data_IF_200308609212
#
_entry.id   IF_200308609212
#
_cell.length_a   1.000
_cell.length_b   1.000
_cell.length_c   1.000
_cell.angle_alpha   90.00
_cell.angle_beta   90.00
_cell.angle_gamma   90.00
#
_symmetry.space_group_name_H-M   'P 1'
#
loop_
_entity.id
_entity.type
_entity.pdbx_description
1 polymer ?
#
# COMPACT_ATOMS: atom_id res chain seq x y z
N UNK A 1 19.58 -12.30 -16.86
CA UNK A 1 18.46 -12.11 -16.05
C UNK A 1 18.09 -10.71 -15.37
N UNK A 2 17.10 -10.00 -15.74
CA UNK A 2 16.60 -8.66 -15.60
C UNK A 2 15.75 -8.27 -14.47
N UNK A 3 16.11 -7.49 -13.46
CA UNK A 3 15.33 -7.16 -12.33
C UNK A 3 15.56 -5.80 -11.95
N UNK A 4 14.09 -5.46 -10.85
CA UNK A 4 14.16 -3.59 -10.97
C UNK A 4 14.65 -3.34 -9.02
N UNK A 5 15.54 -2.90 -9.32
CA UNK A 5 15.79 -2.09 -7.33
C UNK A 5 15.59 -0.76 -7.59
N UNK A 6 15.39 -0.20 -6.33
CA UNK A 6 15.18 1.03 -5.39
C UNK A 6 14.51 1.69 -4.32
N UNK A 7 14.06 2.50 -3.60
CA UNK A 7 13.43 2.59 -2.95
C UNK A 7 11.73 2.02 -3.04
N UNK A 8 11.69 2.64 -4.08
CA UNK A 8 9.85 2.40 -4.76
C UNK A 8 9.64 0.72 -4.27
N UNK A 9 10.53 -0.16 -4.66
CA UNK A 9 10.12 -1.65 -4.60
C UNK A 9 10.80 -2.33 -3.27
N UNK A 10 11.27 -1.96 -2.59
CA UNK A 10 11.85 -1.54 -0.97
C UNK A 10 10.57 -1.13 -0.12
N UNK A 11 9.53 -0.40 -0.60
CA UNK A 11 8.81 0.53 -0.37
C UNK A 11 7.50 -0.40 -0.16
N UNK A 12 7.38 -0.66 -1.32
CA UNK A 12 6.52 -1.74 -1.79
C UNK A 12 6.28 -2.65 -1.12
N UNK A 13 7.89 -3.78 -0.84
CA UNK A 13 7.68 -5.10 -0.48
C UNK A 13 7.56 -4.65 1.03
N UNK A 14 7.45 -3.68 2.15
CA UNK A 14 6.87 -3.55 3.23
C UNK A 14 6.10 -2.86 3.21
N UNK A 15 4.79 -2.68 2.20
CA UNK A 15 3.58 -2.27 2.34
C UNK A 15 2.84 -4.30 2.12
N UNK A 16 3.28 -4.79 1.20
CA UNK A 16 2.78 -6.49 0.97
C UNK A 16 3.06 -6.59 2.41
N UNK A 17 4.36 -6.97 2.79
CA UNK A 17 4.88 -7.81 4.15
C UNK A 17 3.86 -7.07 5.27
N UNK A 18 3.40 -6.01 5.26
CA UNK A 18 1.95 -5.44 6.53
C UNK A 18 1.15 -5.73 5.64
N UNK A 19 0.49 -6.62 5.13
CA UNK A 19 -0.92 -6.61 4.67
C UNK A 19 -1.17 -7.84 5.29
N UNK A 20 -2.88 -8.10 5.09
CA UNK A 20 -3.23 -9.56 5.55
C UNK A 20 -3.99 -9.87 4.24
N UNK A 21 -3.95 -11.32 4.34
CA UNK A 21 -4.32 -13.14 3.50
C UNK A 21 -5.78 -12.14 2.85
N UNK A 22 -5.55 -12.51 1.55
CA UNK A 22 -6.88 -12.12 0.62
C UNK A 22 -7.49 -10.45 1.13
N UNK A 23 -6.41 -9.46 1.14
CA UNK A 23 -6.76 -8.38 1.59
C UNK A 23 -5.50 -7.81 0.39
N UNK A 24 -5.83 -6.43 -0.83
CA UNK A 24 -5.07 -5.61 -1.39
C UNK A 24 -4.60 -4.49 -0.63
N UNK A 25 -3.45 -4.59 -0.17
CA UNK A 25 -2.83 -3.72 0.87
C UNK A 25 -1.91 -2.36 -0.15
N UNK A 26 -2.12 -1.52 0.27
CA UNK A 26 -1.64 -0.24 -1.01
C UNK A 26 -1.14 1.07 -0.15
N UNK A 27 -0.40 1.92 -0.91
CA UNK A 27 0.48 3.04 0.34
C UNK A 27 -0.44 4.42 0.11
N UNK A 28 -0.34 4.89 1.00
CA UNK A 28 -1.29 6.77 0.47
C UNK A 28 -1.48 7.26 -1.32
N UNK A 29 0.25 6.91 -1.45
CA UNK A 29 0.31 7.93 -3.06
C UNK A 29 -0.75 7.33 -4.00
N UNK A 30 -0.75 5.80 -3.80
CA UNK A 30 -1.96 4.68 -4.27
C UNK A 30 -3.18 5.13 -3.93
N UNK A 31 -3.37 5.33 -2.89
CA UNK A 31 -4.75 5.77 -2.40
C UNK A 31 -4.97 7.00 -3.12
N UNK A 32 -3.87 7.70 -2.83
CA UNK A 32 -4.36 9.20 -3.79
C UNK A 32 -4.50 9.49 -5.05
N UNK A 33 -4.20 8.41 -5.98
CA UNK A 33 -4.80 8.40 -7.52
C UNK A 33 -5.83 8.14 -7.38
N UNK A 34 -6.39 6.74 -6.52
CA UNK A 34 -7.73 6.03 -6.95
C UNK A 34 -8.79 6.15 -5.88
N UNK A 35 -8.49 7.62 -5.09
CA UNK A 35 -9.60 7.55 -4.19
C UNK A 35 -11.07 8.43 -4.67
N UNK A 36 -10.56 9.13 -5.53
CA UNK A 36 -12.06 9.71 -6.66
C UNK A 36 -12.48 8.83 -7.74
N UNK A 37 -12.10 7.72 -7.67
CA UNK A 37 -12.91 6.33 -8.64
C UNK A 37 -13.52 5.76 -7.75
N UNK A 38 -15.15 5.84 -8.56
CA UNK A 38 -16.11 5.13 -7.51
C UNK A 38 -16.41 3.36 -7.19
N UNK A 39 -15.42 3.00 -8.30
CA UNK A 39 -15.07 1.76 -8.59
C UNK A 39 -14.47 0.81 -7.00
N UNK A 40 -13.64 1.67 -6.43
CA UNK A 40 -13.34 1.32 -5.56
C UNK A 40 -13.62 1.96 -4.30
N UNK A 41 -13.42 1.06 -3.17
CA UNK A 41 -13.99 1.04 -1.48
C UNK A 41 -12.79 0.86 -0.92
N UNK A 42 -12.22 1.77 0.50
CA UNK A 42 -11.15 1.94 1.00
C UNK A 42 -11.29 2.02 2.78
N UNK A 43 -10.30 1.33 3.06
CA UNK A 43 -10.28 0.94 4.59
C UNK A 43 -9.27 1.15 5.19
N UNK A 44 -8.80 2.65 5.80
CA UNK A 44 -7.94 3.47 5.83
C UNK A 44 -7.39 2.31 7.43
N UNK A 45 -5.70 2.07 7.10
CA UNK A 45 -4.91 1.45 8.36
C UNK A 45 -4.63 2.56 9.31
N UNK A 46 -4.53 3.67 9.09
CA UNK A 46 -3.79 4.51 9.87
C UNK A 46 -2.56 3.87 9.05
N UNK A 47 -1.45 5.19 10.50
CA UNK A 47 0.09 4.69 10.19
C UNK A 47 0.99 3.41 10.78
N UNK A 48 1.02 2.87 9.77
CA UNK A 48 2.03 1.56 10.49
C UNK A 48 3.74 1.35 10.14
N UNK A 49 4.04 1.12 11.34
CA UNK A 49 5.39 1.07 11.26
C UNK A 49 5.96 -0.25 10.50
N UNK A 50 6.58 0.56 9.32
CA UNK A 50 7.23 -0.16 8.11
C UNK A 50 9.07 -0.11 8.71
N UNK A 51 9.54 -1.28 8.58
CA UNK A 51 10.80 -1.26 9.03
C UNK A 51 11.90 -0.38 7.86
N UNK A 52 12.78 0.71 8.31
CA UNK A 52 13.60 1.02 7.29
C UNK A 52 12.67 2.34 7.03
N UNK A 53 11.27 2.56 6.88
CA UNK A 53 10.42 3.81 6.62
C UNK A 53 9.82 4.32 7.43
N UNK A 54 9.99 4.17 9.04
CA UNK A 54 9.14 4.60 10.18
C UNK A 54 7.33 4.20 10.09
N UNK A 55 6.71 5.28 10.04
CA UNK A 55 5.53 5.24 10.24
C UNK A 55 4.82 5.81 8.50
N UNK A 56 4.36 4.55 8.14
CA UNK A 56 3.59 4.94 6.79
C UNK A 56 2.29 4.70 6.73
N UNK A 57 1.59 5.36 6.01
CA UNK A 57 0.14 5.25 5.99
C UNK A 57 -0.16 4.20 4.78
N UNK A 58 -1.19 3.74 5.32
CA UNK A 58 -1.70 2.49 4.96
C UNK A 58 -3.06 2.03 4.39
N UNK A 59 -3.55 1.53 3.39
CA UNK A 59 -4.94 1.36 2.78
C UNK A 59 -5.17 -0.06 3.20
N UNK A 60 -6.61 -0.85 3.21
CA UNK A 60 -7.05 -1.94 1.80
C UNK A 60 -7.64 -1.41 1.13
N UNK A 61 -7.54 -1.69 -0.21
CA UNK A 61 -8.54 -1.21 -1.49
C UNK A 61 -9.47 -2.89 -1.49
N UNK A 62 -11.07 -2.47 -2.54
CA UNK A 62 -11.39 -3.75 -2.41
C UNK A 62 -12.59 -2.61 -3.68
N UNK A 63 -13.22 -3.78 -4.65
CA UNK A 63 -14.55 -2.89 -5.47
C UNK A 63 -15.48 -2.46 -4.83
N UNK A 64 -16.43 -1.82 -4.67
CA UNK A 64 -17.84 -1.42 -4.61
C UNK A 64 -18.39 -2.76 -4.91
#
# INVERSE_FOLDING_TARGET
>A
QYDIWGDTVNTASRIESNGEVGKVNISEATYNYLKDDPDFVFESRGKVQAKGKGEVAMYYVSLA
#
